data_IF_970931025468
#
_entry.id   IF_970931025468
#
_cell.length_a   1.000
_cell.length_b   1.000
_cell.length_c   1.000
_cell.angle_alpha   90.00
_cell.angle_beta   90.00
_cell.angle_gamma   90.00
#
_symmetry.space_group_name_H-M   'P 1'
#
loop_
_entity.id
_entity.type
_entity.pdbx_description
1 polymer ?
#
# COMPACT_ATOMS: atom_id res chain seq x y z
N UNK A 1 -13.26 21.94 -29.91
CA UNK A 1 -14.38 21.62 -29.56
C UNK A 1 -14.58 20.99 -28.57
N UNK A 2 -15.40 21.84 -27.70
CA UNK A 2 -15.49 21.55 -26.19
C UNK A 2 -16.75 20.77 -25.83
N UNK A 3 -16.44 19.89 -24.95
CA UNK A 3 -17.62 19.67 -24.59
C UNK A 3 -17.15 18.78 -23.19
N UNK A 4 -17.68 19.48 -22.01
CA UNK A 4 -17.15 19.27 -20.49
C UNK A 4 -17.83 18.28 -19.59
N UNK A 5 -17.57 17.64 -18.97
CA UNK A 5 -17.46 17.08 -17.69
C UNK A 5 -18.88 16.76 -16.93
N UNK A 6 -20.16 15.80 -16.97
CA UNK A 6 -21.17 15.94 -16.03
C UNK A 6 -21.17 14.34 -15.56
N UNK A 7 -20.99 14.06 -14.25
CA UNK A 7 -20.86 12.86 -13.76
C UNK A 7 -20.59 13.21 -12.35
N UNK A 8 -21.68 13.05 -11.62
CA UNK A 8 -22.04 13.60 -10.00
C UNK A 8 -23.57 13.17 -9.67
N UNK A 9 -23.56 12.45 -9.04
CA UNK A 9 -25.13 11.97 -8.66
C UNK A 9 -25.26 10.53 -8.17
N UNK A 10 -24.39 9.92 -8.32
CA UNK A 10 -24.86 8.68 -7.70
C UNK A 10 -24.31 7.58 -6.72
N UNK A 11 -23.15 8.10 -5.82
CA UNK A 11 -22.64 7.46 -4.71
C UNK A 11 -23.13 7.67 -3.62
N UNK A 12 -24.75 8.15 -3.53
CA UNK A 12 -25.91 8.72 -1.87
C UNK A 12 -27.11 7.01 -2.25
N UNK A 13 -26.96 7.02 -3.94
CA UNK A 13 -27.77 6.02 -4.13
C UNK A 13 -27.68 4.43 -3.33
N UNK A 14 -26.07 4.28 -3.86
CA UNK A 14 -25.98 2.70 -3.12
C UNK A 14 -26.03 3.02 -1.81
N UNK A 15 -25.70 3.81 -0.87
CA UNK A 15 -25.51 3.94 0.60
C UNK A 15 -26.91 3.54 1.25
N UNK A 16 -28.19 3.92 0.65
CA UNK A 16 -29.24 3.55 0.57
C UNK A 16 -29.59 2.13 1.06
N UNK A 17 -29.01 1.29 0.08
CA UNK A 17 -29.59 0.31 0.02
C UNK A 17 -28.72 -0.83 0.88
N UNK A 18 -27.43 -0.53 1.60
CA UNK A 18 -26.25 -1.41 2.63
C UNK A 18 -27.32 -0.50 3.80
N UNK A 19 -28.24 0.06 3.82
CA UNK A 19 -28.89 0.28 5.09
C UNK A 19 -29.64 -0.78 5.30
N UNK A 20 -30.72 -1.75 4.37
CA UNK A 20 -31.41 -2.25 4.28
C UNK A 20 -30.99 -3.96 4.59
N UNK A 21 -29.30 -4.14 4.70
CA UNK A 21 -28.74 -5.51 4.43
C UNK A 21 -28.33 -6.29 5.84
N UNK A 22 -29.67 -6.07 6.61
CA UNK A 22 -29.55 -6.73 8.13
C UNK A 22 -29.08 -8.35 7.71
N UNK A 23 -28.46 -8.88 8.25
CA UNK A 23 -28.31 -10.54 8.70
C UNK A 23 -27.77 -11.15 6.96
N UNK A 24 -27.01 -10.61 6.47
CA UNK A 24 -26.23 -11.70 5.29
C UNK A 24 -25.27 -12.36 6.72
N UNK A 25 -25.43 -13.27 6.95
CA UNK A 25 -24.25 -14.17 7.74
C UNK A 25 -23.55 -14.59 6.46
N UNK A 26 -22.44 -14.26 6.64
CA UNK A 26 -21.62 -14.66 5.77
C UNK A 26 -20.98 -16.17 6.71
N UNK A 27 -21.77 -17.39 5.72
CA UNK A 27 -21.80 -18.74 6.51
C UNK A 27 -19.78 -19.18 5.72
N UNK A 28 -19.48 -18.75 6.78
CA UNK A 28 -17.89 -19.15 6.64
C UNK A 28 -17.31 -20.28 7.11
N UNK A 29 -16.58 -21.41 6.17
CA UNK A 29 -16.39 -22.54 6.56
C UNK A 29 -15.31 -22.73 7.83
N UNK A 30 -16.09 -23.61 8.74
CA UNK A 30 -15.37 -23.56 10.24
C UNK A 30 -14.06 -24.27 10.24
N UNK A 31 -13.29 -23.78 10.94
CA UNK A 31 -11.45 -23.93 10.92
C UNK A 31 -11.56 -25.35 11.18
N UNK A 32 -12.37 -26.40 11.55
CA UNK A 32 -12.00 -27.46 11.70
C UNK A 32 -12.23 -28.40 9.94
N UNK A 33 -13.04 -27.87 9.41
CA UNK A 33 -13.64 -28.16 7.83
C UNK A 33 -12.78 -27.32 6.86
N UNK A 34 -11.92 -26.40 6.71
CA UNK A 34 -10.84 -25.48 6.33
C UNK A 34 -9.59 -26.67 5.70
N UNK A 35 -10.18 -27.16 4.69
CA UNK A 35 -8.88 -27.61 4.11
C UNK A 35 -7.69 -27.02 2.93
N UNK A 36 -6.46 -26.49 3.89
CA UNK A 36 -5.77 -25.66 3.12
C UNK A 36 -4.66 -26.26 2.01
N UNK A 37 -4.99 -27.52 2.25
CA UNK A 37 -4.03 -28.56 1.16
C UNK A 37 -5.48 -28.17 -0.21
N UNK A 38 -6.46 -28.15 -0.40
CA UNK A 38 -7.42 -27.75 -1.26
C UNK A 38 -7.71 -26.10 -1.74
N UNK A 39 -7.13 -25.72 -0.54
CA UNK A 39 -6.81 -23.60 -0.74
C UNK A 39 -5.78 -23.47 -1.67
N UNK A 40 -5.12 -24.25 -1.15
CA UNK A 40 -3.31 -23.61 -2.31
C UNK A 40 -3.57 -24.01 -3.26
N UNK A 41 -4.14 -25.57 -4.06
CA UNK A 41 -4.18 -25.63 -5.47
C UNK A 41 -5.21 -24.41 -5.83
N UNK A 42 -6.33 -24.20 -5.14
CA UNK A 42 -7.24 -23.58 -6.01
C UNK A 42 -6.47 -22.18 -5.58
N UNK A 43 -5.63 -21.51 -5.07
CA UNK A 43 -5.81 -20.22 -5.49
C UNK A 43 -4.30 -20.58 -6.19
N UNK A 44 -4.01 -21.33 -6.40
CA UNK A 44 -2.34 -21.67 -7.12
C UNK A 44 -2.97 -21.66 -8.88
N UNK A 45 -4.06 -22.13 -8.76
CA UNK A 45 -4.73 -22.32 -9.96
C UNK A 45 -4.97 -21.16 -10.75
N UNK A 46 -5.54 -20.26 -9.47
CA UNK A 46 -6.42 -18.98 -10.27
C UNK A 46 -5.26 -17.90 -10.45
N UNK A 47 -4.63 -17.43 -9.64
CA UNK A 47 -3.31 -17.02 -10.16
C UNK A 47 -2.91 -17.65 -11.42
N UNK A 48 -2.41 -18.72 -11.61
CA UNK A 48 -1.74 -19.07 -12.87
C UNK A 48 -2.89 -18.84 -14.01
N UNK A 49 -3.96 -19.38 -13.95
CA UNK A 49 -4.99 -19.26 -15.27
C UNK A 49 -5.15 -16.78 -15.43
N UNK A 50 -5.06 -16.47 -14.40
CA UNK A 50 -4.97 -14.98 -14.45
C UNK A 50 -3.32 -14.52 -15.11
N UNK A 51 -2.88 -15.10 -15.14
CA UNK A 51 -1.28 -14.86 -15.43
C UNK A 51 -1.09 -15.16 -16.66
N UNK A 52 -1.70 -16.30 -16.90
CA UNK A 52 -1.23 -17.15 -18.04
C UNK A 52 -2.26 -16.79 -19.71
N UNK A 53 -3.48 -15.93 -19.20
CA UNK A 53 -4.59 -15.40 -20.02
C UNK A 53 -4.52 -13.99 -19.91
N UNK A 54 -4.74 -13.33 -18.91
CA UNK A 54 -5.05 -12.46 -18.53
C UNK A 54 -6.49 -12.35 -17.79
N UNK A 55 -6.96 -12.15 -16.75
CA UNK A 55 -8.07 -11.83 -16.00
C UNK A 55 -9.29 -12.10 -16.73
N UNK A 56 -9.42 -11.29 -17.61
CA UNK A 56 -11.01 -11.16 -18.46
C UNK A 56 -10.79 -11.90 -19.26
N UNK A 57 -10.11 -12.87 -20.06
CA UNK A 57 -9.82 -14.05 -20.90
C UNK A 57 -10.18 -15.52 -20.32
N UNK A 58 -9.79 -15.32 -18.72
CA UNK A 58 -9.98 -16.66 -18.82
C UNK A 58 -11.14 -17.47 -19.43
N UNK A 59 -11.00 -18.82 -19.92
CA UNK A 59 -12.05 -19.38 -20.35
C UNK A 59 -13.25 -19.89 -19.44
N UNK A 60 -14.26 -20.52 -19.51
CA UNK A 60 -15.09 -20.71 -18.60
C UNK A 60 -14.78 -21.96 -17.89
N UNK A 61 -14.61 -22.80 -18.45
CA UNK A 61 -14.23 -24.47 -18.02
C UNK A 61 -13.17 -23.85 -17.21
N UNK A 62 -12.41 -22.79 -17.53
CA UNK A 62 -11.26 -22.92 -16.05
C UNK A 62 -11.54 -21.91 -15.24
N UNK A 63 -11.89 -21.39 -15.26
CA UNK A 63 -13.08 -20.34 -13.98
C UNK A 63 -12.80 -20.76 -12.40
N UNK A 64 -13.80 -22.49 -12.66
CA UNK A 64 -13.78 -23.17 -11.70
C UNK A 64 -12.64 -24.01 -12.41
N UNK A 65 -11.75 -24.66 -11.32
CA UNK A 65 -10.85 -26.11 -11.87
C UNK A 65 -11.72 -27.18 -11.33
N UNK A 66 -12.26 -27.38 -10.00
CA UNK A 66 -12.63 -28.60 -9.54
C UNK A 66 -14.31 -29.02 -10.13
N UNK A 67 -14.32 -30.28 -9.78
CA UNK A 67 -16.24 -30.95 -10.05
C UNK A 67 -16.06 -32.12 -9.05
N UNK A 68 -17.17 -32.25 -8.48
CA UNK A 68 -17.74 -33.04 -7.59
C UNK A 68 -18.21 -34.41 -8.61
N UNK A 69 -17.65 -35.58 -8.19
CA UNK A 69 -18.27 -37.07 -8.89
C UNK A 69 -19.34 -37.44 -8.32
N UNK A 70 -20.18 -38.54 -8.63
CA UNK A 70 -21.16 -39.29 -8.04
C UNK A 70 -20.94 -39.70 -7.00
N UNK A 71 -19.98 -39.62 -5.98
CA UNK A 71 -19.58 -40.15 -4.39
C UNK A 71 -19.30 -38.78 -3.67
N UNK A 72 -19.91 -37.20 -3.49
CA UNK A 72 -19.46 -36.08 -3.63
C UNK A 72 -17.96 -35.97 -3.44
N UNK A 73 -17.21 -36.82 -4.23
CA UNK A 73 -15.73 -36.37 -3.92
C UNK A 73 -15.27 -35.23 -5.23
N UNK A 74 -14.35 -34.26 -4.66
CA UNK A 74 -13.94 -32.81 -5.66
C UNK A 74 -12.61 -33.56 -6.26
N UNK A 75 -12.39 -33.37 -7.57
CA UNK A 75 -11.24 -33.35 -8.59
C UNK A 75 -11.56 -32.60 -9.30
N UNK A 76 -9.73 -32.27 -10.11
CA UNK A 76 -9.41 -31.40 -10.53
C UNK A 76 -9.55 -32.07 -12.19
N UNK A 77 -10.92 -30.91 -12.68
CA UNK A 77 -11.17 -31.08 -14.18
C UNK A 77 -10.09 -31.16 -15.31
N UNK A 78 -10.60 -32.53 -15.90
CA UNK A 78 -9.24 -33.50 -16.93
C UNK A 78 -8.60 -32.08 -18.01
N UNK A 79 -9.48 -31.03 -18.57
CA UNK A 79 -8.87 -29.75 -19.13
C UNK A 79 -7.58 -29.71 -18.18
N UNK A 80 -7.47 -29.12 -16.71
CA UNK A 80 -7.00 -28.25 -16.65
C UNK A 80 -5.39 -29.04 -15.94
N UNK A 81 -5.90 -30.70 -15.73
CA UNK A 81 -4.76 -31.83 -15.62
C UNK A 81 -3.81 -31.39 -16.63
N UNK A 82 -4.43 -32.03 -18.08
CA UNK A 82 -3.95 -30.96 -19.27
C UNK A 82 -3.21 -30.60 -19.46
N UNK A 83 -3.42 -29.21 -19.08
CA UNK A 83 -2.62 -28.19 -19.68
C UNK A 83 -1.34 -27.91 -18.15
N UNK A 84 -1.98 -28.42 -17.31
CA UNK A 84 -0.22 -28.88 -15.63
C UNK A 84 0.75 -29.55 -16.48
N UNK A 85 -0.03 -30.58 -17.31
CA UNK A 85 0.88 -31.45 -17.88
C UNK A 85 1.83 -31.10 -19.16
N UNK A 86 0.74 -30.30 -20.05
CA UNK A 86 1.72 -29.81 -21.41
C UNK A 86 2.63 -28.41 -21.22
N UNK A 87 2.93 -28.04 -19.45
CA UNK A 87 3.58 -26.83 -19.40
C UNK A 87 3.26 -25.28 -19.93
N UNK A 88 2.31 -25.60 -21.14
CA UNK A 88 1.52 -24.11 -21.49
C UNK A 88 1.42 -22.93 -20.70
N UNK A 89 0.70 -23.15 -19.46
CA UNK A 89 0.97 -22.47 -18.59
C UNK A 89 2.02 -22.04 -17.83
N UNK A 90 2.92 -22.39 -17.76
CA UNK A 90 4.35 -22.24 -17.03
C UNK A 90 5.15 -21.54 -18.14
N UNK A 91 5.21 -22.07 -19.48
CA UNK A 91 5.85 -20.98 -20.36
C UNK A 91 5.19 -19.69 -20.68
N UNK A 92 3.56 -19.41 -20.80
CA UNK A 92 3.14 -18.40 -20.40
C UNK A 92 3.27 -16.86 -19.47
N UNK A 93 3.27 -17.77 -18.03
CA UNK A 93 3.17 -17.36 -17.19
C UNK A 93 5.51 -16.85 -16.85
N UNK A 94 5.79 -18.16 -17.15
CA UNK A 94 7.35 -17.38 -17.37
C UNK A 94 7.85 -16.45 -18.17
N UNK A 95 7.31 -16.52 -19.03
CA UNK A 95 7.69 -15.49 -20.69
C UNK A 95 7.05 -14.12 -19.95
N UNK A 96 5.95 -13.52 -19.26
CA UNK A 96 5.40 -12.62 -18.58
C UNK A 96 6.42 -12.30 -17.45
N UNK A 97 7.22 -13.45 -16.90
CA UNK A 97 8.10 -12.94 -15.65
C UNK A 97 9.85 -12.18 -16.26
N UNK A 98 9.79 -13.00 -17.63
CA UNK A 98 11.19 -12.78 -18.07
C UNK A 98 11.17 -11.58 -19.05
N UNK A 99 12.55 -11.01 -19.69
CA UNK A 99 12.34 -9.56 -20.86
C UNK A 99 12.23 -10.90 -22.33
N UNK A 100 11.68 -10.31 -23.37
CA UNK A 100 11.07 -10.78 -24.14
C UNK A 100 12.05 -11.34 -25.34
N UNK A 101 13.08 -11.16 -25.16
CA UNK A 101 13.84 -11.76 -25.65
C UNK A 101 14.44 -13.78 -25.34
N UNK A 102 14.38 -13.66 -23.73
CA UNK A 102 14.43 -14.94 -23.27
C UNK A 102 13.03 -16.02 -23.20
N UNK A 103 12.18 -15.37 -22.97
CA UNK A 103 10.42 -15.94 -24.04
C UNK A 103 10.80 -16.38 -25.06
N UNK A 104 11.10 -16.49 -26.19
CA UNK A 104 11.36 -17.53 -27.17
C UNK A 104 12.12 -18.50 -26.88
N UNK A 105 12.58 -19.20 -25.75
CA UNK A 105 13.05 -20.16 -25.87
C UNK A 105 12.22 -20.95 -24.26
N UNK A 106 10.83 -20.34 -24.30
CA UNK A 106 10.30 -21.44 -23.24
C UNK A 106 9.35 -22.55 -23.90
N UNK A 107 9.84 -23.88 -24.42
CA UNK A 107 9.01 -24.77 -25.06
C UNK A 107 8.49 -25.87 -24.16
N UNK A 108 9.78 -26.69 -22.85
CA UNK A 108 9.15 -27.27 -21.89
C UNK A 108 9.58 -26.98 -20.43
N UNK A 109 8.91 -27.88 -19.41
CA UNK A 109 9.29 -27.62 -18.02
C UNK A 109 10.82 -27.27 -17.54
N UNK A 110 11.68 -28.31 -18.37
CA UNK A 110 12.99 -27.98 -18.18
C UNK A 110 13.61 -26.41 -18.75
N UNK A 111 12.91 -26.33 -19.55
CA UNK A 111 13.42 -24.77 -19.71
C UNK A 111 12.26 -23.65 -19.24
N UNK A 112 11.59 -23.85 -18.41
CA UNK A 112 11.39 -22.92 -17.13
C UNK A 112 11.90 -23.09 -16.00
N UNK A 113 12.05 -24.39 -15.52
CA UNK A 113 13.10 -24.69 -14.64
C UNK A 113 14.90 -24.45 -14.78
N UNK A 114 15.36 -24.00 -15.74
CA UNK A 114 16.76 -23.48 -16.14
C UNK A 114 16.20 -21.80 -16.16
N UNK A 115 15.27 -21.43 -16.95
CA UNK A 115 14.83 -20.23 -16.63
C UNK A 115 14.84 -19.19 -15.15
N UNK A 116 14.35 -20.10 -14.13
CA UNK A 116 14.17 -19.80 -12.76
C UNK A 116 15.37 -19.79 -11.88
N UNK A 117 16.25 -21.14 -12.46
CA UNK A 117 17.66 -20.66 -11.96
C UNK A 117 18.74 -19.84 -12.75
N UNK A 118 18.61 -19.69 -13.59
CA UNK A 118 19.44 -18.23 -13.93
C UNK A 118 19.08 -17.07 -13.07
N UNK A 119 17.73 -16.88 -12.60
CA UNK A 119 17.36 -16.39 -11.76
C UNK A 119 17.38 -16.09 -10.12
N UNK A 120 18.41 -17.58 -9.41
CA UNK A 120 18.71 -18.36 -8.32
C UNK A 120 17.73 -18.60 -7.36
N UNK A 121 16.41 -19.25 -8.11
CA UNK A 121 15.07 -19.59 -7.71
C UNK A 121 15.14 -21.08 -8.53
N UNK A 122 15.49 -21.76 -7.26
CA UNK A 122 15.51 -23.49 -7.67
C UNK A 122 13.98 -23.81 -7.10
N UNK A 123 13.46 -24.65 -7.97
CA UNK A 123 12.17 -25.55 -7.93
C UNK A 123 12.21 -26.57 -6.95
N UNK A 124 11.82 -26.76 -5.65
CA UNK A 124 11.74 -27.12 -4.85
C UNK A 124 10.62 -27.95 -4.34
N UNK A 125 10.22 -28.96 -3.87
CA UNK A 125 9.25 -29.81 -3.26
C UNK A 125 9.54 -29.47 -1.50
N UNK A 126 8.77 -29.62 -0.86
CA UNK A 126 8.58 -29.82 0.74
C UNK A 126 8.98 -30.63 1.59
N UNK A 127 10.05 -31.61 1.02
CA UNK A 127 11.13 -32.52 1.69
C UNK A 127 12.24 -32.11 0.83
N UNK A 128 13.09 -30.62 -0.04
CA UNK A 128 13.92 -30.35 -0.60
C UNK A 128 14.33 -31.30 -1.10
N UNK A 129 13.25 -32.10 -2.55
CA UNK A 129 13.73 -33.01 -3.14
C UNK A 129 13.73 -31.89 -4.43
N UNK A 130 14.60 -31.73 -5.36
CA UNK A 130 14.56 -30.72 -6.79
C UNK A 130 13.19 -31.19 -7.79
N UNK A 131 12.38 -30.34 -7.95
CA UNK A 131 11.38 -30.98 -8.83
C UNK A 131 12.25 -31.35 -10.62
N UNK A 132 11.74 -31.89 -10.79
CA UNK A 132 12.26 -32.26 -12.51
C UNK A 132 10.84 -32.12 -13.28
N UNK A 133 11.43 -32.39 -15.09
CA UNK A 133 10.72 -32.70 -16.08
C UNK A 133 10.18 -34.10 -15.86
N UNK A 134 10.66 -34.94 -15.51
CA UNK A 134 9.66 -35.93 -15.43
C UNK A 134 8.51 -35.95 -14.02
N UNK A 135 8.59 -35.05 -12.85
CA UNK A 135 7.57 -35.27 -12.39
C UNK A 135 6.71 -34.30 -12.21
N UNK A 136 6.76 -33.01 -13.44
CA UNK A 136 5.78 -32.45 -14.15
C UNK A 136 5.16 -33.32 -15.30
N UNK A 137 6.04 -33.92 -15.79
CA UNK A 137 5.25 -34.56 -16.77
C UNK A 137 4.39 -36.02 -16.85
N UNK A 138 4.53 -36.85 -15.38
CA UNK A 138 4.34 -37.71 -14.82
C UNK A 138 2.46 -37.98 -14.82
N UNK A 139 2.15 -39.34 -15.24
CA UNK A 139 0.72 -39.51 -15.08
C UNK A 139 0.58 -40.44 -14.24
N UNK A 140 -0.12 -40.49 -12.90
CA UNK A 140 -1.05 -39.85 -12.72
C UNK A 140 -0.36 -38.61 -12.05
N UNK A 141 -0.57 -37.19 -12.05
CA UNK A 141 -0.25 -36.02 -11.64
C UNK A 141 0.69 -36.06 -10.70
N UNK A 142 1.96 -35.75 -10.22
CA UNK A 142 2.54 -34.85 -9.20
C UNK A 142 2.28 -33.95 -8.31
N UNK A 143 0.75 -33.54 -7.94
CA UNK A 143 0.21 -32.44 -7.92
C UNK A 143 1.20 -31.38 -6.89
N UNK A 144 2.26 -32.08 -5.85
CA UNK A 144 3.05 -31.34 -5.67
C UNK A 144 4.00 -30.77 -6.12
N UNK A 145 4.88 -31.43 -7.50
CA UNK A 145 5.47 -30.87 -7.84
C UNK A 145 4.85 -29.72 -9.05
N UNK A 146 3.62 -29.88 -9.29
CA UNK A 146 3.06 -28.74 -10.01
C UNK A 146 2.91 -27.21 -8.81
N UNK A 147 2.84 -27.77 -7.61
CA UNK A 147 2.37 -26.71 -7.01
C UNK A 147 3.59 -26.32 -6.37
N UNK A 148 4.64 -26.65 -6.21
CA UNK A 148 6.56 -26.06 -6.49
C UNK A 148 6.56 -25.58 -7.47
N UNK A 149 6.44 -25.92 -8.69
CA UNK A 149 6.15 -24.98 -9.87
C UNK A 149 6.00 -24.10 -9.82
N UNK A 150 4.87 -23.21 -9.51
CA UNK A 150 3.64 -22.42 -9.73
C UNK A 150 4.60 -21.56 -8.59
N UNK A 151 4.60 -21.91 -7.02
CA UNK A 151 5.22 -21.12 -6.23
C UNK A 151 6.45 -20.38 -6.41
N UNK A 152 7.01 -21.55 -7.42
CA UNK A 152 8.64 -20.46 -7.48
C UNK A 152 8.28 -19.50 -8.98
N UNK A 153 7.53 -19.48 -9.43
CA UNK A 153 6.98 -18.99 -10.39
C UNK A 153 5.91 -17.48 -9.42
N UNK A 154 5.22 -17.95 -8.99
CA UNK A 154 5.02 -16.91 -7.52
C UNK A 154 6.27 -16.34 -6.91
N UNK A 155 7.37 -16.73 -6.63
CA UNK A 155 8.61 -15.78 -6.33
C UNK A 155 9.43 -15.25 -7.25
N UNK A 156 9.43 -15.71 -8.30
CA UNK A 156 9.68 -14.85 -9.23
C UNK A 156 9.20 -13.80 -9.89
N UNK A 157 7.89 -13.57 -9.93
CA UNK A 157 6.70 -12.88 -9.78
C UNK A 157 7.19 -11.43 -8.82
N UNK A 158 7.14 -12.35 -7.64
CA UNK A 158 7.04 -11.40 -6.62
C UNK A 158 8.13 -10.39 -6.63
N UNK A 159 9.64 -11.05 -6.86
CA UNK A 159 10.86 -10.25 -7.08
C UNK A 159 11.17 -9.10 -8.17
N UNK A 160 10.21 -9.29 -8.89
CA UNK A 160 9.99 -8.50 -10.18
C UNK A 160 9.24 -7.02 -9.89
N UNK A 161 8.18 -7.64 -8.99
CA UNK A 161 7.47 -6.13 -8.08
C UNK A 161 7.94 -5.38 -7.07
N UNK A 162 8.08 -6.09 -5.89
CA UNK A 162 9.02 -5.98 -4.87
C UNK A 162 10.46 -6.09 -4.46
N UNK A 163 11.23 -5.73 -3.65
CA UNK A 163 12.43 -5.32 -3.34
C UNK A 163 12.81 -4.73 -2.00
N UNK A 164 14.03 -4.88 -1.25
CA UNK A 164 14.47 -4.60 -0.37
C UNK A 164 14.43 -3.05 -0.60
N UNK A 165 15.46 -2.82 -1.78
CA UNK A 165 15.73 -1.40 -2.69
C UNK A 165 14.45 -0.47 -2.64
N UNK A 166 13.70 -0.81 -3.29
CA UNK A 166 12.27 -0.65 -3.69
C UNK A 166 11.85 0.04 -2.45
N UNK A 167 11.58 -1.07 -1.48
CA UNK A 167 10.60 -0.50 -0.33
C UNK A 167 11.49 0.46 0.64
N UNK A 168 13.11 0.03 0.55
CA UNK A 168 13.70 1.50 1.47
C UNK A 168 13.42 2.48 0.73
N UNK A 169 13.48 2.91 -0.95
CA UNK A 169 13.47 3.86 -1.63
C UNK A 169 11.48 4.61 -1.56
N UNK A 170 10.95 3.80 -1.11
CA UNK A 170 9.59 4.29 -0.62
C UNK A 170 9.55 4.89 0.90
N UNK A 171 9.60 4.28 2.04
CA UNK A 171 9.77 4.30 2.96
C UNK A 171 10.43 5.74 3.36
N UNK A 172 11.95 5.85 2.95
CA UNK A 172 12.88 7.16 3.01
C UNK A 172 12.07 8.59 2.24
N UNK A 173 10.95 8.00 1.99
CA UNK A 173 10.27 9.67 1.38
C UNK A 173 9.20 10.01 2.45
N UNK A 174 8.79 9.08 3.49
CA UNK A 174 7.50 9.50 4.58
C UNK A 174 8.04 9.52 5.95
N UNK A 175 9.18 8.72 6.41
CA UNK A 175 9.31 8.07 7.34
C UNK A 175 11.38 8.19 7.65
N UNK A 176 11.47 8.31 8.88
CA UNK A 176 13.35 7.78 9.04
C UNK A 176 13.20 6.90 9.93
N UNK A 177 14.39 6.06 9.43
CA UNK A 177 14.89 5.09 10.03
C UNK A 177 16.20 5.20 10.39
N UNK A 178 16.47 3.50 11.36
CA UNK A 178 17.61 3.25 11.30
C UNK A 178 18.34 2.53 10.30
N UNK A 179 19.38 2.88 9.37
CA UNK A 179 19.88 1.94 8.63
C UNK A 179 20.71 0.50 9.08
N UNK A 180 21.00 1.01 10.10
CA UNK A 180 22.40 -0.21 10.92
C UNK A 180 21.33 -1.03 12.04
N UNK A 181 20.15 -0.71 11.65
CA UNK A 181 19.09 -1.56 13.17
C UNK A 181 17.90 -2.16 12.38
N UNK A 182 17.53 -1.15 11.17
CA UNK A 182 15.45 -1.47 10.45
C UNK A 182 15.88 -1.72 9.31
N UNK A 183 17.08 -2.29 8.69
CA UNK A 183 16.92 -2.70 7.48
C UNK A 183 16.43 -4.38 7.17
N UNK A 184 15.49 -4.20 5.92
CA UNK A 184 14.56 -5.82 5.87
C UNK A 184 16.33 -6.80 5.51
N UNK A 185 16.03 -8.15 5.53
CA UNK A 185 17.22 -9.06 5.73
C UNK A 185 16.81 -9.64 4.14
N UNK A 186 15.79 -10.03 4.44
CA UNK A 186 15.18 -10.88 3.36
C UNK A 186 13.50 -9.66 2.67
N UNK A 187 12.55 -10.69 1.70
CA UNK A 187 11.58 -9.80 1.31
C UNK A 187 10.55 -10.16 2.03
N UNK A 188 10.50 -10.94 2.61
CA UNK A 188 8.91 -10.96 3.75
C UNK A 188 9.35 -9.91 4.94
N UNK A 189 10.15 -9.55 5.24
CA UNK A 189 11.23 -8.45 5.87
C UNK A 189 11.08 -7.01 5.34
N UNK A 190 10.93 -7.18 4.24
CA UNK A 190 10.76 -5.55 3.11
C UNK A 190 9.02 -5.56 3.23
N UNK A 191 8.50 -6.63 3.26
CA UNK A 191 7.07 -6.87 3.92
C UNK A 191 6.30 -6.12 4.38
N UNK A 192 6.69 -6.87 5.50
CA UNK A 192 6.29 -6.04 6.57
C UNK A 192 7.09 -4.57 7.53
N UNK A 193 7.91 -4.48 7.19
CA UNK A 193 8.84 -2.84 7.24
C UNK A 193 7.94 -2.55 6.49
N UNK A 194 7.39 -2.29 5.34
CA UNK A 194 6.75 -1.16 4.77
C UNK A 194 5.14 -1.34 5.20
N UNK A 195 4.84 -2.58 5.39
CA UNK A 195 3.33 -1.97 6.14
C UNK A 195 2.97 -1.72 7.49
N UNK A 196 4.50 -2.06 8.46
CA UNK A 196 4.66 -1.54 9.17
C UNK A 196 4.76 0.27 9.55
N UNK A 197 5.91 0.90 8.56
CA UNK A 197 6.32 1.71 8.37
C UNK A 197 4.90 2.78 7.79
N UNK A 198 4.07 2.31 7.00
CA UNK A 198 2.68 2.99 6.55
C UNK A 198 2.05 2.87 7.77
N UNK A 199 1.67 1.71 8.40
CA UNK A 199 0.61 2.01 9.84
C UNK A 199 1.57 3.00 10.77
N UNK A 200 2.65 2.84 10.90
CA UNK A 200 3.05 3.77 12.16
C UNK A 200 2.87 5.41 11.50
N UNK A 201 3.21 5.56 10.43
CA UNK A 201 3.25 7.22 9.69
C UNK A 201 1.12 7.46 10.07
N UNK A 202 0.69 6.33 9.87
CA UNK A 202 -1.26 6.45 9.78
C UNK A 202 -1.52 6.94 11.13
N UNK A 203 -0.98 5.96 12.69
CA UNK A 203 -1.00 5.86 13.52
C UNK A 203 -0.47 8.00 13.93
N UNK A 204 0.47 8.08 13.16
CA UNK A 204 1.13 9.63 13.75
C UNK A 204 0.46 10.74 13.18
N UNK A 205 -0.26 10.66 12.26
CA UNK A 205 -1.01 11.48 11.31
C UNK A 205 -2.39 11.94 12.01
N UNK A 206 -3.23 10.50 12.41
CA UNK A 206 -4.21 10.12 13.12
C UNK A 206 -4.45 11.16 14.74
N UNK A 207 -3.10 10.87 15.08
CA UNK A 207 -2.57 11.45 16.80
C UNK A 207 -2.66 12.97 16.53
N UNK A 208 -1.64 13.38 15.22
CA UNK A 208 -1.29 15.13 15.21
C UNK A 208 -2.80 15.44 14.65
N UNK A 209 -3.82 14.85 14.11
CA UNK A 209 -5.32 15.35 13.80
C UNK A 209 -6.31 15.37 15.31
N UNK A 210 -6.36 14.67 16.21
CA UNK A 210 -6.89 14.37 16.97
C UNK A 210 -6.36 15.61 18.43
N UNK A 211 -4.72 15.53 18.24
CA UNK A 211 -4.19 16.59 19.30
C UNK A 211 -4.84 18.27 18.92
N UNK A 212 -5.13 18.31 17.70
CA UNK A 212 -5.26 19.95 16.97
C UNK A 212 -6.79 19.51 17.15
N UNK A 213 -7.53 18.79 17.20
CA UNK A 213 -9.33 19.15 16.70
C UNK A 213 -9.34 19.02 18.65
N UNK A 214 -8.86 18.69 19.50
CA UNK A 214 -9.04 19.20 21.15
C UNK A 214 -8.18 20.47 21.19
N UNK A 215 -6.91 20.86 21.09
CA UNK A 215 -6.72 22.34 21.47
C UNK A 215 -7.56 23.20 21.48
N UNK A 216 -8.15 23.38 20.20
CA UNK A 216 -9.04 24.81 19.96
C UNK A 216 -9.62 25.83 21.45
N UNK A 217 -10.07 24.98 22.36
CA UNK A 217 -10.92 25.13 23.72
C UNK A 217 -9.96 25.76 24.48
N UNK A 218 -8.81 25.64 24.62
CA UNK A 218 -7.63 25.79 25.66
C UNK A 218 -6.81 26.87 25.02
N UNK A 219 -7.35 28.26 24.63
CA UNK A 219 -6.67 29.16 24.17
C UNK A 219 -6.07 30.04 25.43
N UNK A 220 -4.79 30.06 25.59
CA UNK A 220 -4.55 31.08 27.06
C UNK A 220 -4.40 32.49 26.86
N UNK A 221 -5.37 33.18 26.81
CA UNK A 221 -5.30 34.54 26.29
C UNK A 221 -7.25 35.02 26.81
N UNK A 222 -7.19 35.96 27.87
CA UNK A 222 -7.87 36.91 28.45
C UNK A 222 -9.27 37.03 27.78
N UNK A 223 -10.24 36.39 28.71
CA UNK A 223 -11.24 37.27 29.00
C UNK A 223 -12.79 37.01 29.94
N UNK A 224 -12.87 37.20 31.18
CA UNK A 224 -13.96 37.37 32.63
C UNK A 224 -15.16 37.04 31.35
N UNK A 225 -15.95 36.12 30.90
CA UNK A 225 -17.00 35.50 30.52
C UNK A 225 -17.93 35.74 31.32
N UNK A 226 -19.34 36.13 32.12
CA UNK A 226 -19.67 35.67 33.30
C UNK A 226 -20.34 34.47 33.48
N UNK A 227 -20.40 33.33 32.76
CA UNK A 227 -21.24 32.24 32.19
C UNK A 227 -20.14 31.13 32.83
N UNK A 228 -18.69 31.43 33.72
CA UNK A 228 -18.16 30.43 33.87
C UNK A 228 -18.26 30.16 35.70
N UNK A 229 -19.72 31.10 36.57
CA UNK A 229 -20.59 30.73 37.58
C UNK A 229 -21.05 29.28 37.59
N UNK A 230 -22.11 29.35 36.49
CA UNK A 230 -23.07 28.27 36.59
C UNK A 230 -22.24 26.87 36.89
N UNK A 231 -20.98 26.70 35.64
CA UNK A 231 -20.19 25.25 35.41
C UNK A 231 -19.65 25.19 37.10
N UNK A 232 -19.85 25.71 38.15
CA UNK A 232 -19.53 25.53 40.02
C UNK A 232 -20.09 25.31 40.61
N UNK A 233 -21.82 25.40 40.08
CA UNK A 233 -22.42 25.07 40.62
C UNK A 233 -23.32 23.76 40.06
N UNK A 234 -23.01 23.34 38.61
CA UNK A 234 -23.17 21.78 38.47
C UNK A 234 -22.20 20.82 39.22
N UNK A 235 -22.90 19.88 39.84
CA UNK A 235 -21.89 18.76 40.57
C UNK A 235 -21.04 18.20 40.09
N UNK A 236 -19.82 17.48 40.02
CA UNK A 236 -18.90 16.85 39.21
C UNK A 236 -19.29 15.54 38.39
N UNK A 237 -20.34 14.41 39.39
CA UNK A 237 -20.78 13.89 38.66
C UNK A 237 -21.75 13.99 37.36
N UNK A 238 -22.01 15.59 37.26
CA UNK A 238 -22.52 15.86 36.20
C UNK A 238 -21.69 17.15 34.99
N UNK A 239 -20.41 17.05 35.69
CA UNK A 239 -19.11 17.40 34.72
C UNK A 239 -18.01 16.58 34.41
N UNK A 240 -18.74 15.05 33.91
CA UNK A 240 -18.63 14.38 33.05
C UNK A 240 -19.19 14.42 31.90
N UNK A 241 -17.91 15.41 31.32
CA UNK A 241 -18.04 15.80 29.85
C UNK A 241 -18.46 14.34 28.87
N UNK A 242 -18.99 14.63 28.56
CA UNK A 242 -19.70 13.04 27.23
C UNK A 242 -18.34 13.92 26.19
N UNK A 243 -16.88 13.45 26.62
CA UNK A 243 -16.26 13.59 25.51
C UNK A 243 -16.48 11.95 25.19
N UNK A 244 -16.80 11.82 23.90
CA UNK A 244 -17.70 11.16 22.65
C UNK A 244 -16.22 10.20 22.94
N UNK A 245 -16.74 8.71 23.28
CA UNK A 245 -15.38 8.06 23.03
C UNK A 245 -15.14 7.20 22.27
N UNK A 246 -14.96 7.64 21.15
CA UNK A 246 -13.91 7.36 19.99
C UNK A 246 -12.84 6.96 20.89
N UNK A 247 -12.47 5.29 20.77
CA UNK A 247 -11.39 4.72 21.19
C UNK A 247 -10.57 5.17 19.71
N UNK A 248 -9.40 5.91 19.81
CA UNK A 248 -8.64 6.10 19.00
C UNK A 248 -8.37 4.74 17.93
N UNK A 249 -8.44 4.50 16.68
CA UNK A 249 -7.81 3.96 15.42
C UNK A 249 -6.68 3.00 16.10
N UNK A 250 -7.16 1.73 16.02
CA UNK A 250 -5.62 0.55 16.21
C UNK A 250 -4.87 0.52 15.31
N UNK A 251 -3.72 1.03 15.31
CA UNK A 251 -3.16 0.67 13.61
C UNK A 251 -1.89 -0.43 14.25
N UNK A 252 -2.28 -2.00 13.85
CA UNK A 252 -1.25 -2.76 14.36
C UNK A 252 0.43 -2.50 13.68
N UNK A 253 1.13 -3.43 14.51
CA UNK A 253 2.57 -3.19 14.56
C UNK A 253 2.57 -4.97 14.04
N UNK A 254 2.74 -5.71 12.69
CA UNK A 254 3.55 -6.70 12.66
C UNK A 254 4.90 -7.45 13.28
N UNK A 255 4.65 -8.37 13.81
CA UNK A 255 5.92 -9.35 14.44
C UNK A 255 5.93 -10.66 13.27
N UNK A 256 5.04 -11.27 12.88
CA UNK A 256 4.40 -12.03 11.93
C UNK A 256 3.33 -11.67 10.78
N UNK A 257 3.81 -11.93 9.79
CA UNK A 257 3.26 -11.65 8.41
C UNK A 257 2.44 -12.72 8.33
N UNK A 258 1.72 -13.58 8.51
CA UNK A 258 0.56 -14.04 8.26
C UNK A 258 -0.15 -14.19 9.40
N UNK A 259 0.37 -14.35 10.47
CA UNK A 259 -0.78 -13.76 11.79
C UNK A 259 -1.50 -12.47 12.02
N UNK A 260 -0.45 -11.64 11.48
CA UNK A 260 -0.97 -10.09 11.74
C UNK A 260 -1.68 -9.22 10.83
N UNK A 261 -1.72 -9.76 9.39
CA UNK A 261 -2.47 -8.77 8.46
C UNK A 261 -3.93 -10.07 7.84
N UNK A 262 -3.97 -11.14 8.71
CA UNK A 262 -5.34 -12.28 8.29
C UNK A 262 -6.93 -11.16 8.59
N UNK A 263 -6.77 -10.04 9.78
CA UNK A 263 -8.02 -9.25 9.74
C UNK A 263 -8.26 -8.37 8.82
N UNK A 264 -7.52 -7.94 7.83
CA UNK A 264 -6.93 -7.04 6.26
C UNK A 264 -7.16 -5.69 7.38
N UNK A 265 -6.63 -5.23 8.55
CA UNK A 265 -6.57 -4.16 9.14
C UNK A 265 -5.80 -3.41 8.82
N UNK A 266 -4.73 -4.46 8.57
CA UNK A 266 -2.90 -3.40 8.35
C UNK A 266 -2.91 -3.27 6.93
N UNK A 267 -3.35 -4.57 6.15
CA UNK A 267 -3.12 -3.75 4.57
C UNK A 267 -4.32 -2.78 4.31
N UNK A 268 -5.70 -2.97 4.72
CA UNK A 268 -6.62 -1.49 4.34
C UNK A 268 -6.14 -0.07 5.37
N UNK A 269 -5.33 -0.18 6.44
CA UNK A 269 -4.02 0.99 6.40
C UNK A 269 -3.66 1.43 5.35
N UNK A 270 -2.66 0.66 4.75
CA UNK A 270 -1.82 0.67 3.69
C UNK A 270 -3.05 1.51 2.36
N UNK A 271 -4.05 0.76 2.24
CA UNK A 271 -4.43 1.57 1.11
C UNK A 271 -5.19 2.22 1.17
N UNK A 272 -5.91 3.03 2.64
CA UNK A 272 -6.53 4.07 3.08
C UNK A 272 -5.03 5.45 2.76
N UNK A 273 -3.77 4.76 3.36
CA UNK A 273 -2.92 5.83 2.84
C UNK A 273 -2.49 6.19 1.52
N UNK A 274 -2.47 5.32 0.94
CA UNK A 274 -2.18 5.52 -0.46
C UNK A 274 -3.15 5.96 -1.39
N UNK A 275 -4.58 5.30 -0.65
CA UNK A 275 -5.56 6.33 -2.26
C UNK A 275 -6.85 6.30 -0.76
N UNK A 276 -6.98 8.04 -0.15
CA UNK A 276 -7.58 8.09 0.82
C UNK A 276 -9.12 8.50 0.41
N UNK A 277 -9.20 8.92 -1.18
CA UNK A 277 -10.39 9.45 -1.57
C UNK A 277 -12.07 7.78 -1.78
N UNK A 278 -10.89 7.10 -1.91
CA UNK A 278 -11.60 5.42 -2.35
C UNK A 278 -11.35 5.29 -0.80
N UNK A 279 -11.03 4.70 -0.18
CA UNK A 279 -10.51 3.85 1.07
C UNK A 279 -10.39 4.64 2.40
N UNK A 280 -11.39 5.11 3.25
CA UNK A 280 -11.44 5.78 3.94
C UNK A 280 -11.11 5.74 5.85
N UNK A 281 -10.19 5.84 5.90
CA UNK A 281 -10.47 5.58 7.57
C UNK A 281 -11.44 5.20 8.81
N UNK A 282 -12.38 5.96 8.13
CA UNK A 282 -13.29 5.61 8.60
C UNK A 282 -14.78 4.68 8.97
N UNK A 283 -14.09 4.13 7.40
CA UNK A 283 -15.08 2.87 6.66
C UNK A 283 -14.11 1.57 7.19
N UNK A 284 -13.10 1.41 7.53
CA UNK A 284 -12.18 0.46 8.31
C UNK A 284 -12.11 -0.06 9.84
N UNK A 285 -12.75 -1.13 9.75
CA UNK A 285 -12.50 -1.79 11.46
C UNK A 285 -11.22 -1.62 12.18
N UNK A 286 -10.60 -0.77 12.82
CA UNK A 286 -9.35 -0.88 13.58
C UNK A 286 -9.48 -0.61 14.68
N UNK A 287 -9.97 -2.17 15.34
CA UNK A 287 -9.96 -2.39 16.93
C UNK A 287 -8.43 -2.71 17.02
N UNK A 288 -8.35 -2.89 18.44
CA UNK A 288 -7.23 -3.67 19.29
C UNK A 288 -7.10 -5.76 19.22
N UNK A 289 -8.56 -5.45 19.61
CA UNK A 289 -8.93 -6.87 19.49
C UNK A 289 -10.29 -6.32 18.36
N UNK A 290 -10.18 -7.21 17.42
CA UNK A 290 -11.08 -7.21 16.09
C UNK A 290 -12.37 -8.62 17.04
N UNK A 291 -13.20 -8.72 16.16
CA UNK A 291 -13.98 -9.93 16.28
C UNK A 291 -14.10 -10.45 14.85
N UNK A 292 -14.44 -11.40 14.70
CA UNK A 292 -14.51 -12.35 13.31
C UNK A 292 -15.49 -11.37 12.52
N UNK A 293 -16.38 -11.26 13.07
CA UNK A 293 -17.01 -9.88 11.88
C UNK A 293 -16.43 -8.42 11.69
N UNK A 294 -15.62 -8.36 12.51
CA UNK A 294 -14.86 -7.37 12.12
C UNK A 294 -13.86 -7.58 11.09
N UNK A 295 -12.86 -8.63 11.33
CA UNK A 295 -11.70 -9.43 9.89
C UNK A 295 -12.64 -9.70 8.42
N UNK A 296 -14.10 -10.51 8.95
CA UNK A 296 -14.69 -10.67 7.55
C UNK A 296 -14.98 -9.17 6.91
N UNK A 297 -15.45 -8.36 7.22
CA UNK A 297 -15.91 -7.31 7.16
C UNK A 297 -14.57 -6.06 6.25
N UNK A 298 -13.25 -6.02 6.79
CA UNK A 298 -12.16 -5.38 5.98
C UNK A 298 -11.58 -6.66 5.06
N UNK A 299 -11.74 -7.85 5.40
CA UNK A 299 -11.07 -8.99 4.22
C UNK A 299 -12.08 -8.75 3.37
N UNK A 300 -13.63 -8.27 3.35
CA UNK A 300 -14.66 -8.23 2.03
C UNK A 300 -14.15 -6.62 1.06
N UNK A 301 -13.85 -5.72 2.28
CA UNK A 301 -13.53 -4.15 1.79
C UNK A 301 -12.16 -4.20 0.69
N UNK A 302 -11.11 -4.87 1.61
CA UNK A 302 -9.85 -5.49 0.80
C UNK A 302 -9.87 -6.49 -0.56
N UNK A 303 -11.12 -7.12 -0.79
CA UNK A 303 -11.19 -7.66 -1.86
C UNK A 303 -12.15 -6.99 -2.84
N UNK A 304 -12.73 -6.18 -2.26
CA UNK A 304 -13.33 -5.05 -3.15
C UNK A 304 -12.88 -4.43 -4.10
N UNK A 305 -11.72 -3.64 -3.22
CA UNK A 305 -10.71 -3.05 -3.44
C UNK A 305 -9.81 -3.53 -4.69
N UNK A 306 -9.73 -4.26 -4.45
CA UNK A 306 -8.73 -5.46 -5.36
C UNK A 306 -9.60 -5.71 -6.53
N UNK A 307 -10.27 -6.11 -6.65
CA UNK A 307 -11.41 -6.55 -7.43
C UNK A 307 -11.91 -4.95 -8.29
N UNK A 308 -11.88 -3.81 -8.12
CA UNK A 308 -12.11 -2.88 -9.18
C UNK A 308 -10.78 -1.96 -9.10
N UNK A 309 -9.61 -1.71 -8.87
CA UNK A 309 -8.62 -0.54 -9.01
C UNK A 309 -7.56 -1.34 -9.02
N UNK A 310 -7.21 -2.91 -8.28
CA UNK A 310 -5.73 -3.92 -8.87
C UNK A 310 -5.85 -4.56 -9.47
N UNK A 311 -7.02 -4.35 -11.31
CA UNK A 311 -6.75 -5.32 -11.94
C UNK A 311 -7.67 -7.04 -11.28
N UNK A 312 -8.19 -7.05 -10.84
CA UNK A 312 -8.52 -8.13 -9.84
C UNK A 312 -7.67 -9.23 -9.60
N UNK A 313 -6.49 -8.57 -8.52
CA UNK A 313 -5.84 -9.40 -8.26
C UNK A 313 -5.58 -10.54 -7.08
N UNK A 314 -6.84 -10.44 -6.66
CA UNK A 314 -7.25 -11.06 -5.42
C UNK A 314 -7.87 -12.44 -5.84
N UNK A 315 -6.78 -13.58 -5.82
CA UNK A 315 -7.18 -15.09 -5.72
C UNK A 315 -7.22 -15.78 -4.69
N UNK A 316 -7.29 -15.60 -3.45
CA UNK A 316 -7.76 -15.93 -2.07
C UNK A 316 -9.07 -16.20 -2.07
N UNK A 317 -9.50 -17.08 -0.90
CA UNK A 317 -11.07 -17.03 -1.00
C UNK A 317 -10.81 -15.67 0.69
N UNK A 318 -12.07 -15.70 1.20
CA UNK A 318 -12.12 -15.08 2.52
C UNK A 318 -11.66 -15.84 3.68
N UNK A 319 -11.97 -17.66 3.71
CA UNK A 319 -11.40 -18.41 4.52
C UNK A 319 -9.86 -18.16 4.92
N UNK A 320 -9.04 -18.13 3.27
CA UNK A 320 -7.55 -18.27 3.03
C UNK A 320 -7.09 -17.34 3.81
N UNK A 321 -7.68 -16.02 3.50
CA UNK A 321 -7.21 -15.07 4.31
C UNK A 321 -7.22 -14.66 5.89
N UNK A 322 -9.16 -15.25 6.28
CA UNK A 322 -8.99 -15.11 7.80
C UNK A 322 -8.18 -16.11 8.55
N UNK A 323 -8.17 -17.46 7.77
CA UNK A 323 -7.29 -18.33 8.31
C UNK A 323 -5.27 -18.45 8.82
N UNK A 324 -5.22 -17.49 7.04
CA UNK A 324 -4.22 -17.40 6.84
C UNK A 324 -2.76 -18.45 6.96
N UNK A 325 -3.26 -19.45 6.74
CA UNK A 325 -2.29 -20.54 6.88
C UNK A 325 -1.01 -20.51 6.02
N UNK A 326 -0.14 -21.05 6.43
CA UNK A 326 1.31 -20.90 5.85
C UNK A 326 1.86 -21.14 4.72
N UNK A 327 0.85 -22.38 4.15
CA UNK A 327 1.22 -22.86 2.59
C UNK A 327 0.49 -21.86 1.72
N UNK A 328 -0.18 -20.70 2.18
CA UNK A 328 -0.66 -19.78 1.25
C UNK A 328 0.01 -18.37 1.21
N UNK A 329 1.38 -18.22 1.77
CA UNK A 329 2.06 -17.16 2.29
C UNK A 329 2.76 -16.55 1.22
N UNK A 330 3.13 -17.74 -0.20
CA UNK A 330 3.65 -16.75 -1.59
C UNK A 330 2.37 -16.14 -2.24
N UNK A 331 1.35 -16.90 -2.10
CA UNK A 331 0.11 -16.03 -2.41
C UNK A 331 -0.21 -14.62 -2.09
N UNK A 332 -0.24 -14.64 -0.92
CA UNK A 332 -0.53 -13.48 -0.01
C UNK A 332 1.18 -12.53 -0.31
N UNK A 333 2.54 -12.74 -0.06
CA UNK A 333 3.27 -12.50 -0.82
C UNK A 333 3.07 -11.69 -2.21
N UNK A 334 2.53 -12.53 -3.02
CA UNK A 334 2.45 -12.14 -4.38
C UNK A 334 1.12 -10.94 -4.11
N UNK A 335 -0.37 -10.97 -3.75
CA UNK A 335 -1.03 -10.20 -3.18
C UNK A 335 -0.19 -8.41 -2.79
N UNK A 336 0.69 -8.85 -1.68
CA UNK A 336 1.67 -7.56 -0.87
C UNK A 336 2.05 -7.39 -2.23
N UNK A 337 2.96 -7.79 -2.92
CA UNK A 337 3.46 -6.98 -4.27
C UNK A 337 3.02 -6.50 -4.86
N UNK A 338 1.89 -7.16 -5.60
CA UNK A 338 0.95 -6.23 -6.38
C UNK A 338 0.39 -4.85 -5.94
N UNK A 339 -0.12 -4.92 -4.72
CA UNK A 339 -0.47 -3.60 -3.84
C UNK A 339 1.07 -2.92 -3.89
N UNK A 340 2.23 -3.12 -3.54
CA UNK A 340 3.47 -2.56 -3.93
C UNK A 340 3.21 -1.70 -4.90
N UNK A 341 3.47 -2.73 -6.04
CA UNK A 341 4.19 -2.44 -7.52
C UNK A 341 2.84 -1.56 -7.69
N UNK A 342 1.46 -1.74 -7.59
CA UNK A 342 0.56 -0.36 -8.25
C UNK A 342 0.60 1.12 -7.28
N UNK A 343 1.02 1.13 -6.00
CA UNK A 343 1.45 2.34 -5.24
C UNK A 343 2.28 2.72 -5.56
N UNK A 344 3.54 2.00 -5.63
CA UNK A 344 4.55 2.64 -5.96
C UNK A 344 5.57 2.77 -7.20
N UNK A 345 5.00 1.78 -8.02
CA UNK A 345 5.71 1.79 -9.19
C UNK A 345 4.61 1.89 -10.45
N UNK A 346 3.61 1.31 -10.62
CA UNK A 346 2.29 2.24 -11.91
C UNK A 346 2.01 3.47 -11.41
N UNK A 347 1.47 3.81 -10.33
CA UNK A 347 1.14 5.16 -9.68
C UNK A 347 -0.07 5.43 -10.44
N UNK A 348 -1.20 5.17 -10.89
CA UNK A 348 -2.40 5.47 -11.57
C UNK A 348 -3.29 6.66 -10.64
N UNK A 349 -3.53 7.33 -11.66
CA UNK A 349 -3.81 8.90 -10.80
C UNK A 349 -5.44 8.91 -9.64
N UNK A 350 -5.76 7.94 -8.73
CA UNK A 350 -5.91 7.55 -7.58
C UNK A 350 -5.21 7.21 -6.47
N UNK A 351 -4.38 7.25 -7.00
CA UNK A 351 -3.02 6.86 -5.62
C UNK A 351 -2.61 8.14 -5.77
N UNK A 352 -2.92 8.77 -4.40
CA UNK A 352 -2.21 10.22 -3.92
C UNK A 352 -2.28 10.21 -2.37
N UNK A 353 -0.66 9.58 -1.99
CA UNK A 353 -0.29 9.34 -0.44
C UNK A 353 -0.58 10.64 0.27
N UNK A 354 -1.49 10.36 1.30
CA UNK A 354 -1.33 11.46 2.06
C UNK A 354 -0.58 12.78 2.66
N UNK A 355 0.30 11.91 2.90
CA UNK A 355 1.57 13.07 3.18
C UNK A 355 1.81 13.90 2.08
N UNK A 356 1.79 13.61 0.82
CA UNK A 356 1.94 14.75 0.08
C UNK A 356 0.70 15.42 -0.32
N UNK A 357 -0.52 14.92 0.54
CA UNK A 357 -1.33 16.36 0.82
C UNK A 357 -1.11 16.80 1.93
N UNK A 358 -0.49 16.79 2.84
CA UNK A 358 0.01 17.43 3.81
C UNK A 358 0.91 18.91 3.17
N UNK A 359 1.66 18.53 2.53
CA UNK A 359 2.75 19.13 1.47
C UNK A 359 1.88 20.30 0.97
N UNK A 360 1.10 19.74 -0.05
CA UNK A 360 0.04 20.64 -0.79
C UNK A 360 -0.85 21.88 0.26
N UNK A 361 -1.56 21.24 1.32
CA UNK A 361 -2.20 22.03 2.33
C UNK A 361 -1.25 23.13 2.52
N UNK A 362 -0.20 22.57 3.67
CA UNK A 362 0.50 23.48 4.32
C UNK A 362 1.44 24.81 3.25
N UNK A 363 1.50 24.37 1.58
CA UNK A 363 1.89 25.29 0.92
C UNK A 363 0.74 26.27 0.48
N UNK A 364 -0.30 25.79 -0.21
CA UNK A 364 -1.86 26.66 0.03
C UNK A 364 -1.88 27.42 1.35
N UNK A 365 -1.77 27.26 2.66
CA UNK A 365 -2.01 27.96 3.34
C UNK A 365 -0.85 28.57 3.98
N UNK A 366 0.79 28.84 3.77
CA UNK A 366 1.50 29.33 3.81
C UNK A 366 1.57 30.37 2.49
N UNK A 367 1.03 30.63 1.81
CA UNK A 367 0.78 31.37 0.81
C UNK A 367 0.54 33.27 1.37
N UNK A 368 1.78 33.82 1.91
CA UNK A 368 1.27 35.06 2.60
C UNK A 368 0.32 35.94 1.59
N UNK A 369 -0.91 36.19 1.63
CA UNK A 369 -1.39 37.86 1.45
C UNK A 369 -1.03 38.95 1.84
N UNK A 370 -0.50 39.34 0.71
CA UNK A 370 0.61 40.67 1.16
C UNK A 370 -0.26 42.26 1.43
N UNK A 371 -1.27 41.63 1.53
CA UNK A 371 -1.95 43.05 2.14
C UNK A 371 -1.83 43.54 3.17
N UNK A 372 -0.95 44.75 3.52
CA UNK A 372 -0.52 45.16 4.59
C UNK A 372 -1.79 46.03 5.57
N UNK A 373 -1.93 45.75 6.45
CA UNK A 373 -3.27 46.51 7.00
C UNK A 373 -2.79 48.60 7.44
N UNK A 374 -3.22 49.61 6.04
CA UNK A 374 -2.97 50.71 6.68
C UNK A 374 -3.36 51.36 7.78
N UNK A 375 -2.09 51.11 8.90
CA UNK A 375 -2.25 51.88 10.12
C UNK A 375 -2.21 53.85 9.69
N UNK A 376 -3.27 53.97 10.43
CA UNK A 376 -3.31 55.71 10.46
C UNK A 376 -2.93 56.04 11.20
N UNK A 377 -1.96 57.37 10.98
CA UNK A 377 -0.33 57.82 11.68
C UNK A 377 -1.17 59.27 12.10
N UNK A 378 -0.90 58.88 13.40
CA UNK A 378 -2.02 60.58 14.10
C UNK A 378 -0.71 61.42 14.46
N UNK A 379 -1.24 62.84 14.30
CA UNK A 379 -0.26 63.61 13.81
C UNK A 379 0.24 64.49 15.58
N UNK A 380 1.22 63.62 16.28
CA UNK A 380 2.25 64.07 16.83
C UNK A 380 3.08 63.27 16.92
N UNK A 381 4.36 64.00 16.86
CA UNK A 381 5.14 64.58 17.71
C UNK A 381 5.89 65.46 16.30
N UNK A 382 5.78 66.96 16.51
CA UNK A 382 6.60 67.95 15.58
C UNK A 382 7.84 68.47 16.19
N UNK A 383 9.13 68.71 15.39
CA UNK A 383 10.43 69.32 15.82
C UNK A 383 11.38 68.66 16.91
N UNK A 384 12.37 67.81 16.30
CA UNK A 384 13.65 68.14 16.46
C UNK A 384 14.77 67.38 15.59
N UNK A 385 15.94 67.77 15.12
CA UNK A 385 16.51 68.61 15.05
C UNK A 385 17.20 69.28 13.27
N UNK A 386 17.23 70.19 12.83
CA UNK A 386 17.59 70.38 11.47
C UNK A 386 19.02 72.18 11.88
N UNK A 387 20.22 71.55 11.76
CA UNK A 387 21.33 72.02 11.66
C UNK A 387 22.87 71.39 11.41
N UNK A 388 22.81 72.17 10.36
CA UNK A 388 24.41 72.18 9.53
C UNK A 388 24.74 73.56 8.94
N UNK A 389 25.89 74.07 8.95
CA UNK A 389 27.00 73.66 7.65
C UNK A 389 28.42 74.13 8.11
N UNK A 390 29.37 73.62 7.41
CA UNK A 390 30.81 74.06 7.38
C UNK A 390 31.79 72.64 7.51
N UNK A 391 32.61 72.34 6.73
CA UNK A 391 34.15 73.32 5.60
C UNK A 391 34.59 73.90 6.25
N UNK A 392 36.31 73.27 6.14
CA UNK A 392 36.94 72.64 5.67
C UNK A 392 37.93 71.79 5.86
N UNK A 393 39.13 71.20 5.51
CA UNK A 393 40.32 71.30 4.56
C UNK A 393 40.88 70.44 3.76
N UNK A 394 41.38 70.08 3.04
CA UNK A 394 43.19 69.15 2.51
C UNK A 394 43.15 68.20 2.38
N UNK A 395 43.83 67.86 0.83
CA UNK A 395 44.97 66.89 1.17
C UNK A 395 45.65 65.98 1.48
N UNK A 396 46.02 64.46 0.16
CA UNK A 396 46.33 64.88 -0.96
C UNK A 396 46.25 63.58 -1.93
N UNK A 397 46.88 63.60 -3.29
CA UNK A 397 46.70 62.44 -4.03
C UNK A 397 47.80 63.33 -5.64
N UNK A 398 48.34 62.05 -6.63
CA UNK A 398 47.81 61.24 -6.93
C UNK A 398 49.48 60.00 -7.22
N UNK A 399 49.13 58.81 -8.66
CA UNK A 399 49.53 57.88 -9.36
C UNK A 399 49.99 56.55 -8.52
N UNK A 400 50.40 55.37 -9.33
CA UNK A 400 50.36 55.22 -10.57
C UNK A 400 49.79 53.73 -11.27
N UNK A 401 49.67 54.03 -12.60
CA UNK A 401 49.44 52.64 -12.77
C UNK A 401 49.80 51.01 -12.62
N UNK A 402 49.39 50.28 -12.66
CA UNK A 402 49.48 49.38 -14.38
C UNK A 402 47.72 48.59 -14.67
N UNK A 403 47.61 47.73 -15.56
CA UNK A 403 46.85 46.55 -16.09
C UNK A 403 47.37 45.65 -16.87
N UNK A 404 46.24 44.76 -17.21
CA UNK A 404 46.60 43.72 -18.42
C UNK A 404 46.66 42.33 -17.56
N UNK A 405 45.60 40.90 -18.00
CA UNK A 405 45.23 40.87 -19.00
C UNK A 405 46.24 39.62 -20.05
N UNK A 406 45.58 38.16 -20.19
CA UNK A 406 44.35 37.71 -20.73
C UNK A 406 44.59 36.44 -19.63
N UNK A 407 43.73 35.19 -20.06
CA UNK A 407 42.95 33.97 -20.83
C UNK A 407 43.69 33.83 -22.03
N UNK A 408 43.48 32.45 -22.11
CA UNK A 408 43.37 31.37 -21.73
C UNK A 408 43.54 29.54 -22.37
N UNK A 409 42.56 28.67 -22.41
CA UNK A 409 42.89 27.31 -23.84
C UNK A 409 44.20 26.42 -23.30
N UNK A 410 44.13 25.61 -22.98
CA UNK A 410 43.13 24.38 -23.48
C UNK A 410 43.34 23.24 -23.95
N UNK A 411 42.68 21.87 -23.96
CA UNK A 411 42.55 20.41 -24.75
C UNK A 411 43.37 19.73 -23.77
N UNK A 412 42.92 17.87 -23.91
CA UNK A 412 43.51 16.84 -23.38
C UNK A 412 44.52 15.85 -24.65
N UNK A 413 45.07 15.15 -24.59
CA UNK A 413 44.17 13.68 -24.43
C UNK A 413 45.93 12.99 -23.95
N UNK A 414 45.35 12.53 -22.55
CA UNK A 414 45.72 10.66 -22.80
C UNK A 414 45.16 9.86 -21.98
#
# INVERSE_FOLDING_TARGET
MDVDSSAGGDSTRKKAELAGAGEATMDVVPLEMYDSARAKIAANLRWLFAKAYGIDHIPEHLRDPFYTDQYDQEHIKPPVIHLLLSCELYCRVCALILKTEQAVSLQSHLSVIQALSRKGIYVMESDDTPVTEGDLACIPVKMSAHISMIDALMMAYTVEMISIEKVVASVKRFSTFSASKELPFDLEDAVVFWINKVNMKMREMTEREHKVKHHPLESPSHQKSPSKWYWKLVPVRYRREHASGRLLPFFPLLEDLMRDVCDGAALLTVVHYYCPDIMKLEDICLKEVPSIADSLYNIQLLREFANEYLNKSWYLTTEDMLYSPLVLKLNLMVFIAELFWWFETVKPTFVQPRDFQEFKDARAVAHPKTSRPSVPISNATKRSFLVSPGVTDNQSSPEVCNRYFLHPEDSDPL
#
